data_IF_886732929613
#
_entry.id   IF_886732929613
#
_cell.length_a   1.000
_cell.length_b   1.000
_cell.length_c   1.000
_cell.angle_alpha   90.00
_cell.angle_beta   90.00
_cell.angle_gamma   90.00
#
_symmetry.space_group_name_H-M   'P 1'
#
loop_
_entity.id
_entity.type
_entity.pdbx_description
1 polymer ?
#
# COMPACT_ATOMS: atom_id res chain seq x y z
N UNK A 1 5.54 -3.99 -1.38
CA UNK A 1 4.30 -3.46 -0.18
C UNK A 1 4.65 -2.44 0.61
N UNK A 2 5.55 -2.03 1.09
CA UNK A 2 6.07 -0.89 1.69
C UNK A 2 6.22 0.33 0.76
N UNK A 3 6.88 -0.59 0.11
CA UNK A 3 7.97 -0.01 -1.39
C UNK A 3 7.53 1.22 -2.31
N UNK A 4 5.92 1.20 -1.92
CA UNK A 4 5.70 2.38 -3.11
C UNK A 4 5.54 3.20 -2.50
N UNK A 5 4.98 4.04 -0.88
CA UNK A 5 5.15 5.54 -0.18
C UNK A 5 6.36 5.50 0.06
N UNK A 6 7.29 4.76 0.66
CA UNK A 6 8.87 4.88 0.50
C UNK A 6 9.51 5.25 -0.42
N UNK A 7 9.35 4.76 -1.59
CA UNK A 7 9.81 5.41 -3.15
C UNK A 7 8.74 6.82 -3.46
N UNK A 8 7.95 6.93 -3.08
CA UNK A 8 7.24 8.40 -3.22
C UNK A 8 7.71 9.70 -2.68
N UNK A 9 8.04 9.06 -0.98
CA UNK A 9 8.63 9.56 -0.10
C UNK A 9 10.42 9.50 -0.44
N UNK A 10 11.50 9.25 -0.91
CA UNK A 10 12.27 9.30 -1.37
C UNK A 10 12.24 10.03 -3.35
N UNK A 11 11.69 10.19 -3.72
CA UNK A 11 11.38 10.96 -4.95
C UNK A 11 11.19 12.34 -4.33
N UNK A 12 9.99 12.53 -3.54
CA UNK A 12 9.51 13.98 -2.80
C UNK A 12 10.69 14.64 -2.39
N UNK A 13 11.81 14.14 -1.33
CA UNK A 13 13.00 14.15 -0.85
C UNK A 13 14.14 14.82 -2.23
N UNK A 14 14.58 13.88 -2.97
CA UNK A 14 15.29 14.29 -3.91
C UNK A 14 14.25 15.41 -4.75
N UNK A 15 13.64 15.75 -4.96
CA UNK A 15 12.96 16.80 -6.04
C UNK A 15 13.39 18.18 -4.72
N UNK A 16 12.88 17.53 -3.88
CA UNK A 16 13.15 18.46 -3.15
C UNK A 16 14.21 19.54 -2.48
N UNK A 17 15.45 18.39 -2.23
CA UNK A 17 17.04 18.94 -2.40
C UNK A 17 17.71 19.23 -4.04
N UNK A 18 17.11 18.61 -4.72
CA UNK A 18 17.88 18.72 -6.20
C UNK A 18 17.32 19.55 -7.10
N UNK A 19 17.77 21.08 -7.04
CA UNK A 19 16.87 21.85 -7.95
C UNK A 19 16.32 21.94 -9.13
N UNK A 20 16.82 21.04 -10.21
CA UNK A 20 17.01 20.43 -11.57
C UNK A 20 16.00 19.27 -11.36
N UNK A 21 15.77 18.66 -10.79
CA UNK A 21 14.60 17.37 -10.46
C UNK A 21 13.40 17.71 -10.42
N UNK A 22 12.60 17.87 -11.43
CA UNK A 22 11.15 18.10 -11.36
C UNK A 22 10.27 17.40 -11.14
N UNK A 23 10.61 16.11 -11.75
CA UNK A 23 9.95 15.15 -12.29
C UNK A 23 10.65 13.72 -11.71
N UNK A 24 9.47 12.83 -11.18
CA UNK A 24 9.76 11.15 -11.13
C UNK A 24 9.30 10.25 -11.46
N UNK A 25 9.41 9.04 -11.47
CA UNK A 25 9.18 8.33 -11.65
C UNK A 25 9.05 6.46 -10.89
N UNK A 26 7.92 6.02 -9.84
CA UNK A 26 8.00 5.15 -9.02
C UNK A 26 7.59 4.02 -10.17
N UNK A 27 8.81 3.18 -9.74
CA UNK A 27 8.02 1.86 -10.23
C UNK A 27 8.04 0.65 -9.38
N UNK A 28 7.10 -0.18 -9.68
CA UNK A 28 6.88 -0.84 -8.82
C UNK A 28 6.40 -2.38 -9.65
N UNK A 29 6.60 -3.76 -9.33
CA UNK A 29 6.86 -4.64 -10.26
C UNK A 29 7.26 -6.27 -8.97
N UNK A 30 5.82 -6.77 -9.40
CA UNK A 30 5.96 -7.97 -8.67
C UNK A 30 5.44 -9.33 -9.44
N UNK A 31 6.06 -10.00 -9.82
CA UNK A 31 5.63 -11.18 -10.51
C UNK A 31 5.63 -12.34 -9.24
N UNK A 32 4.73 -13.19 -9.15
CA UNK A 32 4.63 -14.61 -8.54
C UNK A 32 4.65 -15.48 -9.28
N UNK A 33 4.18 -15.51 -10.26
CA UNK A 33 3.86 -16.43 -11.02
C UNK A 33 5.14 -17.86 -11.22
N UNK A 34 6.31 -16.88 -12.04
CA UNK A 34 7.09 -17.51 -11.84
C UNK A 34 8.50 -18.14 -10.82
N UNK A 35 7.86 -17.42 -9.44
CA UNK A 35 8.05 -18.18 -8.48
C UNK A 35 7.15 -19.42 -8.02
N UNK A 36 6.34 -19.51 -8.48
CA UNK A 36 5.63 -20.87 -8.06
C UNK A 36 5.54 -22.15 -8.76
N UNK A 37 5.73 -21.91 -10.00
CA UNK A 37 5.60 -22.79 -11.48
C UNK A 37 6.85 -23.64 -11.03
N UNK A 38 7.79 -23.54 -10.63
CA UNK A 38 8.20 -24.61 -10.10
C UNK A 38 8.82 -25.46 -9.33
N UNK A 39 7.81 -24.88 -7.67
CA UNK A 39 7.46 -25.47 -7.02
C UNK A 39 6.63 -27.05 -5.94
N UNK A 40 6.72 -27.35 -5.24
CA UNK A 40 5.86 -28.19 -4.71
C UNK A 40 4.90 -27.26 -4.02
N UNK A 41 3.84 -27.52 -4.35
CA UNK A 41 2.53 -26.88 -3.47
C UNK A 41 2.23 -27.55 -2.04
N UNK A 42 2.64 -26.98 -0.97
CA UNK A 42 2.49 -27.54 0.36
C UNK A 42 1.42 -26.68 1.38
N UNK A 43 1.26 -27.13 2.10
CA UNK A 43 0.40 -26.21 3.28
C UNK A 43 0.47 -24.80 3.65
N UNK A 44 1.90 -24.28 3.77
CA UNK A 44 2.75 -23.22 3.85
C UNK A 44 2.38 -22.34 2.59
N UNK A 45 3.35 -22.88 1.49
CA UNK A 45 3.10 -22.09 0.39
C UNK A 45 1.94 -21.56 -0.23
N UNK A 46 0.80 -22.65 -0.53
CA UNK A 46 -0.66 -22.62 -1.08
C UNK A 46 -1.30 -21.84 -0.67
N UNK A 47 -1.67 -21.09 0.41
CA UNK A 47 -2.20 -20.19 1.02
C UNK A 47 -1.94 -18.51 0.26
N UNK A 48 -0.54 -18.54 0.03
CA UNK A 48 0.35 -17.16 -0.87
C UNK A 48 -0.21 -17.38 -2.05
N UNK A 49 0.03 -18.86 -2.90
CA UNK A 49 -0.66 -18.84 -4.28
C UNK A 49 -1.76 -18.40 -4.37
N UNK A 50 -2.61 -19.05 -3.60
CA UNK A 50 -4.45 -17.95 -3.61
C UNK A 50 -4.38 -16.90 -3.68
N UNK A 51 -3.97 -16.40 -2.52
CA UNK A 51 -4.08 -14.68 -2.26
C UNK A 51 -3.48 -13.51 -3.59
N UNK A 52 -2.63 -14.14 -3.32
CA UNK A 52 -1.16 -13.41 -4.67
C UNK A 52 -1.72 -13.15 -6.27
N UNK A 53 -1.19 -12.16 -6.91
CA UNK A 53 -1.45 -11.16 -8.44
C UNK A 53 -0.18 -10.67 -8.29
N UNK A 54 0.47 -11.06 -9.76
CA UNK A 54 0.67 -10.59 -10.85
C UNK A 54 1.16 -8.95 -11.00
N UNK A 55 1.49 -8.03 -10.85
CA UNK A 55 1.10 -6.60 -11.59
C UNK A 55 2.23 -5.89 -11.37
N UNK A 56 2.15 -4.96 -12.40
CA UNK A 56 3.01 -3.75 -12.31
C UNK A 56 2.83 -2.21 -12.47
N UNK A 57 3.01 -1.15 -11.42
CA UNK A 57 2.10 -0.11 -11.80
C UNK A 57 3.80 1.30 -11.79
N UNK A 58 3.27 2.33 -12.05
CA UNK A 58 3.96 3.45 -12.67
C UNK A 58 3.25 4.74 -11.73
N UNK A 59 4.16 5.14 -11.03
CA UNK A 59 3.78 6.20 -10.40
C UNK A 59 4.51 7.53 -10.95
N UNK A 60 3.42 8.56 -11.50
CA UNK A 60 4.73 9.66 -11.92
C UNK A 60 4.05 10.76 -11.27
N UNK A 61 5.78 11.55 -10.62
CA UNK A 61 5.16 12.75 -9.60
C UNK A 61 6.15 14.16 -10.23
N UNK A 62 5.17 15.24 -10.27
CA UNK A 62 5.66 16.27 -10.48
C UNK A 62 5.11 17.53 -9.30
N UNK A 63 6.95 18.16 -8.80
CA UNK A 63 7.10 19.09 -8.51
C UNK A 63 5.73 20.44 -8.64
N UNK A 64 5.17 20.67 -8.13
CA UNK A 64 3.99 21.74 -7.94
C UNK A 64 4.26 22.88 -7.21
N UNK A 65 3.45 24.14 -7.30
CA UNK A 65 4.11 24.69 -6.02
C UNK A 65 2.66 24.93 -5.19
N UNK A 66 3.00 24.77 -3.65
CA UNK A 66 1.58 24.52 -3.13
C UNK A 66 1.37 23.13 -2.89
N UNK A 67 1.48 21.97 -3.66
CA UNK A 67 1.48 20.71 -3.50
C UNK A 67 2.41 20.29 -2.20
N UNK A 68 1.98 19.16 -1.54
CA UNK A 68 2.39 18.91 -0.16
C UNK A 68 2.25 17.13 -0.13
N UNK A 69 2.83 16.58 -0.07
CA UNK A 69 2.51 15.29 0.59
C UNK A 69 3.32 14.67 2.12
N UNK A 70 2.36 14.37 3.20
CA UNK A 70 2.58 13.81 4.21
C UNK A 70 2.37 12.77 4.81
N UNK A 71 2.93 11.98 4.90
CA UNK A 71 3.63 10.93 5.17
C UNK A 71 4.55 10.19 6.64
N UNK A 72 4.36 8.98 6.88
CA UNK A 72 5.09 8.85 8.37
C UNK A 72 5.35 6.81 7.86
N UNK A 73 6.71 6.78 8.52
CA UNK A 73 6.70 5.39 7.98
C UNK A 73 7.82 4.78 9.44
N UNK A 74 7.68 3.63 9.27
CA UNK A 74 7.97 2.90 10.34
C UNK A 74 8.17 1.27 9.87
N UNK A 75 9.49 0.66 10.45
CA UNK A 75 9.75 -0.57 10.73
C UNK A 75 10.13 -1.11 11.89
N UNK A 76 9.79 -2.59 12.19
CA UNK A 76 9.70 -3.32 12.98
C UNK A 76 10.65 -4.84 12.58
N UNK A 77 12.16 -4.24 12.44
CA UNK A 77 12.69 -5.57 12.57
C UNK A 77 13.17 -6.49 13.28
N UNK A 78 12.40 -6.85 14.05
CA UNK A 78 12.57 -7.73 15.48
C UNK A 78 11.51 -8.94 14.50
N UNK A 79 11.03 -8.46 14.13
CA UNK A 79 9.87 -9.92 13.23
C UNK A 79 9.79 -9.74 11.76
N UNK A 80 11.64 -9.79 11.44
CA UNK A 80 11.99 -10.03 10.07
C UNK A 80 11.69 -11.03 9.46
N UNK A 81 11.29 -12.06 10.02
CA UNK A 81 11.32 -13.55 9.72
C UNK A 81 9.91 -13.49 9.43
N UNK A 82 8.82 -13.18 10.15
CA UNK A 82 7.48 -13.34 9.87
C UNK A 82 7.26 -13.40 8.39
N UNK A 83 7.93 -12.78 7.63
CA UNK A 83 7.74 -12.57 5.92
C UNK A 83 9.32 -13.16 5.36
N UNK A 84 9.66 -14.23 4.94
CA UNK A 84 10.96 -14.17 4.46
C UNK A 84 10.90 -15.19 3.13
N UNK A 85 11.65 -14.83 2.13
CA UNK A 85 12.23 -15.19 0.93
C UNK A 85 13.94 -15.59 1.15
N UNK A 86 14.13 -16.95 1.61
CA UNK A 86 15.60 -17.04 1.71
C UNK A 86 16.23 -17.38 0.25
N UNK A 87 14.78 -17.90 -0.85
CA UNK A 87 15.89 -18.26 -2.32
C UNK A 87 14.68 -17.92 -3.35
N UNK A 88 14.99 -17.80 -4.27
CA UNK A 88 13.69 -18.02 -5.20
C UNK A 88 13.92 -19.48 -5.30
N UNK A 89 14.03 -20.53 -5.09
CA UNK A 89 13.92 -21.52 -5.28
C UNK A 89 13.16 -22.26 -3.95
N UNK A 90 13.26 -21.93 -3.08
CA UNK A 90 12.49 -22.18 -1.62
C UNK A 90 11.30 -21.31 -1.14
N UNK A 91 10.49 -20.91 -1.99
CA UNK A 91 9.64 -20.03 -1.70
C UNK A 91 9.21 -18.80 -0.80
N UNK A 92 8.22 -18.46 -0.54
CA UNK A 92 7.95 -17.30 0.20
C UNK A 92 7.14 -18.17 1.25
N UNK A 93 7.48 -18.22 2.84
CA UNK A 93 7.44 -18.57 3.95
C UNK A 93 7.08 -17.38 4.78
N UNK A 94 5.63 -17.39 5.59
CA UNK A 94 4.62 -16.37 5.80
C UNK A 94 4.18 -16.55 7.22
N UNK A 95 4.71 -16.25 8.42
CA UNK A 95 3.48 -16.55 9.70
C UNK A 95 2.39 -15.92 9.50
N UNK A 96 1.20 -16.58 8.67
CA UNK A 96 -0.33 -15.75 8.67
C UNK A 96 -0.78 -14.83 10.06
N UNK A 97 -0.35 -15.68 11.11
CA UNK A 97 -0.78 -15.11 12.26
C UNK A 97 -0.39 -13.88 12.76
N UNK A 98 0.80 -13.43 12.61
CA UNK A 98 1.76 -12.53 13.26
C UNK A 98 1.28 -11.57 12.20
N UNK A 99 1.41 -11.91 10.77
CA UNK A 99 1.12 -10.87 9.84
C UNK A 99 -0.13 -10.06 10.02
N UNK A 100 -1.08 -11.12 10.08
CA UNK A 100 -2.90 -10.45 10.63
C UNK A 100 -2.83 -9.68 11.79
N UNK A 101 -2.17 -9.66 12.95
CA UNK A 101 -2.09 -9.11 14.17
C UNK A 101 -1.60 -7.91 14.20
N UNK A 102 -0.45 -7.81 13.38
CA UNK A 102 0.36 -6.72 13.23
C UNK A 102 -0.85 -5.75 12.22
N UNK A 103 -1.23 -6.20 10.85
CA UNK A 103 -1.84 -5.23 10.22
C UNK A 103 -3.29 -4.93 10.90
N UNK A 104 -4.05 -5.56 11.81
CA UNK A 104 -5.05 -5.55 12.28
C UNK A 104 -4.76 -4.10 14.06
N UNK A 105 -3.60 -4.58 14.22
CA UNK A 105 -3.20 -4.03 15.54
C UNK A 105 -2.43 -2.69 15.20
N UNK A 106 -1.18 -2.86 14.52
CA UNK A 106 -0.28 -2.24 14.80
C UNK A 106 -0.40 -1.39 13.46
N UNK A 107 -1.02 -1.82 12.52
CA UNK A 107 -1.35 -0.87 11.37
C UNK A 107 -2.01 0.04 11.18
N UNK A 108 -3.10 -0.08 11.87
CA UNK A 108 -4.53 0.76 12.57
C UNK A 108 -4.28 1.37 13.67
N UNK A 109 -3.17 1.01 14.43
CA UNK A 109 -2.85 1.92 15.36
C UNK A 109 -2.02 3.06 14.91
N UNK A 110 -1.58 3.13 14.15
CA UNK A 110 -0.21 4.47 13.40
C UNK A 110 -1.25 4.81 12.23
N UNK A 111 -1.86 4.29 11.91
CA UNK A 111 -3.34 5.19 10.72
C UNK A 111 -4.21 6.33 11.46
N UNK A 112 -4.28 5.90 13.00
CA UNK A 112 -5.54 6.56 14.16
C UNK A 112 -4.07 7.45 14.59
N UNK A 113 -2.69 7.21 14.64
CA UNK A 113 -2.11 8.08 15.35
C UNK A 113 -1.35 8.87 14.70
N UNK A 114 -1.30 8.60 13.25
CA UNK A 114 -0.93 9.42 11.96
C UNK A 114 -2.07 10.58 11.75
N UNK A 115 -3.34 10.44 11.70
CA UNK A 115 -4.76 10.86 11.77
C UNK A 115 -4.28 12.64 12.72
N UNK A 116 -4.28 11.45 14.03
CA UNK A 116 -4.58 12.66 15.11
C UNK A 116 -3.11 13.05 15.05
N UNK A 117 -2.31 13.19 14.94
CA UNK A 117 -1.10 14.32 14.40
C UNK A 117 -1.23 15.26 13.74
N UNK A 118 -1.81 14.90 12.43
CA UNK A 118 -2.06 15.68 11.43
C UNK A 118 -3.23 16.18 11.49
N UNK A 119 -3.93 16.23 12.17
CA UNK A 119 -5.23 16.44 12.73
C UNK A 119 -6.73 16.14 11.65
N UNK A 120 -6.41 15.31 10.78
CA UNK A 120 -7.36 14.44 9.88
C UNK A 120 -8.33 14.16 10.28
N UNK A 121 -9.84 14.18 9.81
CA UNK A 121 -10.72 13.35 10.61
C UNK A 121 -11.00 12.40 9.01
N UNK A 122 -11.81 11.31 9.68
CA UNK A 122 -12.34 10.72 8.36
C UNK A 122 -13.49 11.20 7.51
N UNK A 123 -14.44 12.55 7.69
CA UNK A 123 -15.05 12.72 7.36
C UNK A 123 -14.41 14.18 6.38
N UNK A 124 -13.09 14.50 6.93
CA UNK A 124 -13.15 15.19 5.71
C UNK A 124 -12.23 14.76 4.70
N UNK A 125 -11.95 13.04 4.57
CA UNK A 125 -10.99 12.68 3.43
C UNK A 125 -12.01 11.78 2.59
N UNK A 126 -11.65 11.67 1.56
CA UNK A 126 -12.58 11.12 0.57
C UNK A 126 -12.56 9.73 0.41
N UNK A 127 -11.56 9.28 0.42
CA UNK A 127 -10.82 7.75 0.53
C UNK A 127 -9.52 7.56 1.22
N UNK A 128 -10.04 5.83 1.17
CA UNK A 128 -8.55 5.26 2.20
C UNK A 128 -8.28 3.94 0.78
N UNK A 129 -6.81 3.62 1.07
CA UNK A 129 -6.43 3.14 0.25
C UNK A 129 -5.61 1.98 0.52
N UNK A 130 -5.58 0.64 0.76
CA UNK A 130 -4.39 0.07 1.82
C UNK A 130 -3.94 -1.06 1.06
N UNK A 131 -2.79 -1.42 1.64
CA UNK A 131 -2.38 -2.41 0.49
C UNK A 131 -3.29 -3.69 0.59
N UNK A 132 -3.65 -4.10 -0.56
CA UNK A 132 -4.69 -5.30 -0.56
C UNK A 132 -4.26 -6.80 -0.33
N UNK A 133 -3.97 -6.68 1.10
CA UNK A 133 -3.56 -8.03 1.50
C UNK A 133 -4.26 -8.90 1.67
N UNK A 134 -5.57 -9.00 2.21
CA UNK A 134 -7.05 -10.03 2.32
C UNK A 134 -7.98 -9.04 2.70
N UNK A 135 -9.35 -9.35 2.35
CA UNK A 135 -10.55 -8.49 3.00
C UNK A 135 -10.85 -8.39 4.08
N UNK A 136 -10.39 -9.81 4.91
CA UNK A 136 -10.53 -9.74 6.53
C UNK A 136 -9.92 -8.92 7.08
N UNK A 137 -8.22 -8.81 6.60
CA UNK A 137 -7.86 -7.26 6.95
C UNK A 137 -8.14 -5.95 6.99
N UNK A 138 -8.45 -6.00 5.75
CA UNK A 138 -9.03 -4.34 5.36
C UNK A 138 -10.20 -4.58 6.21
N UNK A 139 -11.20 -5.22 6.00
CA UNK A 139 -12.77 -5.08 7.00
C UNK A 139 -12.53 -4.57 8.54
N UNK A 140 -11.37 -5.43 9.19
CA UNK A 140 -10.58 -5.10 10.33
C UNK A 140 -10.03 -3.86 10.90
N UNK A 141 -9.37 -3.45 9.79
CA UNK A 141 -9.11 -2.14 9.47
C UNK A 141 -10.00 -1.01 9.79
N UNK A 142 -10.65 -1.08 8.62
CA UNK A 142 -12.03 -0.12 8.66
C UNK A 142 -12.60 -0.16 9.28
N UNK A 143 -13.02 -0.99 10.57
CA UNK A 143 -13.67 -0.99 11.59
C UNK A 143 -13.01 -0.50 12.75
N UNK A 144 -11.15 -0.53 12.68
CA UNK A 144 -10.72 -0.08 13.99
C UNK A 144 -9.97 1.58 13.79
N UNK A 145 -10.53 1.91 12.42
CA UNK A 145 -10.11 3.25 12.15
C UNK A 145 -11.43 4.10 12.07
N UNK A 146 -12.50 3.51 12.20
CA UNK A 146 -13.91 4.20 11.50
C UNK A 146 -13.74 4.18 10.55
N UNK A 147 -13.40 4.08 9.51
CA UNK A 147 -13.37 4.45 8.27
C UNK A 147 -14.54 3.63 7.56
N UNK A 148 -15.66 4.43 7.24
CA UNK A 148 -16.96 3.81 6.58
C UNK A 148 -16.47 2.90 5.40
N UNK A 149 -17.44 2.00 4.62
CA UNK A 149 -16.87 1.47 3.88
C UNK A 149 -17.02 1.76 2.38
N UNK A 150 -17.90 2.71 2.39
CA UNK A 150 -17.88 3.57 0.78
C UNK A 150 -16.55 3.89 0.96
N UNK A 151 -15.34 4.76 1.92
CA UNK A 151 -14.70 5.10 1.46
C UNK A 151 -13.46 4.40 1.52
N UNK A 152 -13.84 3.11 2.05
CA UNK A 152 -12.39 2.23 1.67
C UNK A 152 -12.52 1.51 0.05
N UNK A 153 -11.59 1.89 -0.42
CA UNK A 153 -11.50 1.62 -1.99
C UNK A 153 -10.71 0.40 -1.77
N UNK A 154 -11.07 -0.46 -3.03
CA UNK A 154 -10.92 -1.97 -2.70
C UNK A 154 -10.81 -2.38 -4.31
N UNK A 155 -9.42 -3.37 -4.58
CA UNK A 155 -9.21 -3.99 -6.08
C UNK A 155 -9.04 -5.64 -5.62
N UNK A 156 -9.24 -5.67 -4.88
CA UNK A 156 -8.87 -7.21 -4.24
C UNK A 156 -9.58 -8.14 -4.80
N UNK A 157 -10.82 -7.85 -4.97
CA UNK A 157 -12.23 -8.98 -5.57
C UNK A 157 -11.65 -9.56 -7.43
N UNK A 158 -11.21 -8.07 -7.74
CA UNK A 158 -10.59 -8.53 -9.29
C UNK A 158 -9.16 -8.82 -9.30
N UNK A 159 -8.54 -8.40 -8.74
CA UNK A 159 -7.27 -8.88 -8.60
C UNK A 159 -5.84 -9.11 -7.63
N UNK A 160 -6.57 -9.62 -6.44
CA UNK A 160 -6.10 -10.20 -5.76
C UNK A 160 -5.46 -9.67 -4.87
N UNK A 161 -4.43 -9.58 -4.44
CA UNK A 161 -2.99 -9.12 -3.54
C UNK A 161 -1.52 -8.82 -4.81
N UNK A 162 -2.00 -7.97 -5.00
CA UNK A 162 -0.58 -7.62 -6.53
C UNK A 162 0.43 -6.87 -5.63
N UNK A 163 0.88 -7.38 -4.18
CA UNK A 163 1.94 -6.57 -3.79
C UNK A 163 2.46 -5.50 -3.63
N UNK A 164 3.31 -4.99 -3.99
CA UNK A 164 3.78 -3.43 -4.11
C UNK A 164 2.97 -2.52 -5.15
N UNK A 165 2.89 -3.21 -6.25
CA UNK A 165 2.08 -2.69 -7.14
C UNK A 165 0.10 -2.88 -6.59
N UNK A 166 -0.59 -2.98 -5.74
CA UNK A 166 -1.67 -3.29 -4.77
C UNK A 166 -2.61 -1.66 -4.53
N UNK A 167 -1.53 -0.66 -4.17
CA UNK A 167 -2.40 0.91 -3.97
C UNK A 167 -2.50 1.72 -4.94
N UNK A 168 -1.78 1.69 -6.35
CA UNK A 168 -1.46 2.47 -7.69
C UNK A 168 -2.81 1.71 -8.18
N UNK A 169 -2.72 0.44 -8.50
CA UNK A 169 -3.78 -0.17 -8.97
C UNK A 169 -5.08 -0.20 -8.62
N UNK A 170 -5.10 -0.16 -7.21
CA UNK A 170 -6.85 0.45 -7.00
C UNK A 170 -7.14 1.88 -7.04
N UNK A 171 -6.12 2.60 -7.18
CA UNK A 171 -6.58 3.98 -7.26
C UNK A 171 -7.24 4.06 -9.39
N UNK A 172 -6.19 2.61 -10.38
CA UNK A 172 -6.80 2.79 -11.40
C UNK A 172 -8.08 1.79 -11.42
N UNK A 173 -8.03 0.90 -11.08
CA UNK A 173 -9.25 0.10 -11.18
C UNK A 173 -10.62 0.89 -10.56
N UNK A 174 -10.40 2.00 -9.83
CA UNK A 174 -11.58 2.84 -9.36
C UNK A 174 -11.57 4.19 -9.93
N UNK A 175 -11.08 4.60 -11.06
CA UNK A 175 -10.88 5.80 -11.83
C UNK A 175 -12.22 6.20 -12.29
N UNK A 176 -12.97 5.94 -12.48
CA UNK A 176 -14.69 5.93 -12.81
C UNK A 176 -15.09 6.68 -11.62
N UNK A 177 -15.08 6.18 -10.23
CA UNK A 177 -15.37 6.56 -9.30
C UNK A 177 -14.98 8.18 -9.36
N UNK A 178 -13.76 7.68 -9.16
CA UNK A 178 -12.73 9.00 -8.74
C UNK A 178 -12.61 10.38 -9.57
N UNK A 179 -13.02 10.11 -10.81
CA UNK A 179 -13.06 10.88 -11.71
C UNK A 179 -14.44 11.89 -11.23
N UNK A 180 -15.33 11.70 -10.43
CA UNK A 180 -16.57 12.55 -9.99
C UNK A 180 -15.88 13.82 -9.33
N UNK A 181 -15.09 14.06 -8.89
CA UNK A 181 -14.47 14.75 -8.00
C UNK A 181 -13.08 15.51 -9.25
N UNK A 182 -12.61 16.66 -8.94
CA UNK A 182 -11.47 17.67 -9.71
C UNK A 182 -10.40 16.84 -8.84
N UNK A 183 -10.79 16.83 -7.53
CA UNK A 183 -9.15 16.93 -6.45
C UNK A 183 -10.36 15.88 -5.20
N UNK A 184 -9.28 15.06 -5.11
CA UNK A 184 -9.77 13.55 -3.94
C UNK A 184 -8.52 13.79 -3.18
N UNK A 185 -9.29 13.96 -1.40
CA UNK A 185 -7.90 13.88 -0.26
C UNK A 185 -7.72 12.51 0.10
N UNK A 186 -6.69 11.93 -0.10
CA UNK A 186 -6.68 9.93 -0.12
C UNK A 186 -5.65 9.87 1.26
N UNK A 187 -5.98 8.88 2.23
CA UNK A 187 -4.59 8.18 2.79
C UNK A 187 -4.24 6.62 1.91
N UNK A 188 -3.16 7.17 1.72
CA UNK A 188 -2.96 5.53 1.42
C UNK A 188 -1.92 4.80 2.63
N UNK A 189 -2.18 3.44 2.54
CA UNK A 189 -1.23 2.54 3.06
C UNK A 189 -0.35 1.78 2.84
N UNK A 190 0.59 0.81 2.84
CA UNK A 190 1.42 0.39 2.46
C UNK A 190 1.92 -0.75 3.61
N UNK A 191 1.56 -1.89 4.14
CA UNK A 191 2.43 -2.92 4.42
C UNK A 191 2.94 -3.93 4.30
N UNK A 192 3.52 -4.67 5.26
CA UNK A 192 3.77 -6.08 4.92
C UNK A 192 5.45 -6.53 5.58
N UNK A 193 6.51 -6.81 4.54
CA UNK A 193 7.70 -7.73 5.34
C UNK A 193 8.11 -6.15 5.65
N UNK A 194 8.95 -6.44 6.58
CA UNK A 194 10.17 -5.95 8.11
C UNK A 194 9.85 -6.59 8.89
N UNK A 195 8.70 -6.39 10.01
CA UNK A 195 7.50 -5.46 9.23
C UNK A 195 7.58 -4.14 9.59
N UNK A 196 7.09 -3.66 8.07
CA UNK A 196 7.31 -2.10 8.07
C UNK A 196 5.55 -1.83 7.41
N UNK A 197 5.71 -0.31 7.70
CA UNK A 197 4.19 0.18 7.25
C UNK A 197 4.93 1.85 6.78
N UNK A 198 4.13 2.19 5.82
CA UNK A 198 4.21 3.70 5.26
C UNK A 198 2.75 3.89 5.09
N UNK A 199 2.50 5.37 5.48
CA UNK A 199 1.36 5.57 5.63
C UNK A 199 1.31 7.27 4.87
N UNK A 200 0.99 7.47 3.87
CA UNK A 200 0.83 8.91 3.06
C UNK A 200 -0.51 9.69 2.82
N UNK A 201 -0.68 10.93 3.23
CA UNK A 201 -1.95 11.48 3.48
C UNK A 201 -1.91 12.47 2.02
N UNK A 202 -2.25 12.83 1.06
CA UNK A 202 -2.14 13.24 -0.15
C UNK A 202 -3.69 13.85 -1.11
N UNK A 203 -3.36 14.96 -1.50
CA UNK A 203 -4.45 15.63 -2.29
C UNK A 203 -3.87 15.37 -4.01
N UNK A 204 -5.10 14.29 -4.69
CA UNK A 204 -4.85 13.96 -5.91
C UNK A 204 -5.74 14.65 -7.26
N UNK A 205 -4.85 15.45 -8.13
CA UNK A 205 -5.87 15.65 -9.47
C UNK A 205 -6.56 14.45 -10.11
N UNK A 206 -7.52 13.78 -9.79
CA UNK A 206 -7.92 12.93 -10.82
C UNK A 206 -8.20 13.03 -12.29
N UNK A 207 -7.65 14.27 -12.95
CA UNK A 207 -7.52 14.62 -14.01
C UNK A 207 -6.29 13.28 -14.71
N UNK A 208 -5.08 12.91 -13.46
CA UNK A 208 -4.16 12.57 -14.01
C UNK A 208 -3.98 10.67 -13.52
N UNK A 209 -5.38 10.20 -12.93
CA UNK A 209 -5.83 8.69 -12.53
C UNK A 209 -5.97 8.01 -13.69
#
# INVERSE_FOLDING_TARGET
MFFLGYGIHIASSLMNTIPACKKALCLVADRVEDMESKRLLNADTVSFSLLTGSAASAVAIEKKQGACITFSESCDGSHYDAILARSPWTGTYMQGNMVFEYAINDVSNRVNQFMEEHKLQVEDLDYFIFHQAQKLILDNISFACNIPSEKMLTSLEEYGNTSGASVPLTLCANAELLHKKDCIKVITCGFGVGLSCSIDYMELSTDTI
#
